data_IF_659831356426
#
_entry.id   IF_659831356426
#
_cell.length_a   1.000
_cell.length_b   1.000
_cell.length_c   1.000
_cell.angle_alpha   90.00
_cell.angle_beta   90.00
_cell.angle_gamma   90.00
#
_symmetry.space_group_name_H-M   'P 1'
#
loop_
_entity.id
_entity.type
_entity.pdbx_description
1 polymer ?
#
# COMPACT_ATOMS: atom_id res chain seq x y z
N UNK A 1 4.11 -5.09 -1.46
CA UNK A 1 3.88 -5.77 -2.59
C UNK A 1 4.45 -5.21 -3.93
N UNK A 2 4.20 -4.24 -3.67
CA UNK A 2 4.19 -3.35 -5.11
C UNK A 2 5.53 -2.88 -5.47
N UNK A 3 6.63 -2.79 -4.56
CA UNK A 3 8.39 -3.43 -5.01
C UNK A 3 8.78 -4.27 -5.63
N UNK A 4 7.84 -5.36 -4.97
CA UNK A 4 7.97 -6.84 -5.75
C UNK A 4 7.80 -7.01 -6.99
N UNK A 5 6.42 -6.12 -6.97
CA UNK A 5 5.99 -6.82 -8.79
C UNK A 5 6.85 -6.01 -9.75
N UNK A 6 7.29 -5.10 -9.68
CA UNK A 6 8.64 -4.90 -10.37
C UNK A 6 8.66 -6.04 -10.75
N UNK A 7 9.78 -6.61 -9.67
CA UNK A 7 10.49 -7.65 -10.36
C UNK A 7 9.61 -9.14 -10.59
N UNK A 8 8.66 -9.14 -9.91
CA UNK A 8 7.72 -10.35 -10.79
C UNK A 8 7.74 -9.92 -12.25
N UNK A 9 7.64 -9.00 -12.84
CA UNK A 9 7.41 -8.45 -14.22
C UNK A 9 8.55 -8.97 -15.12
N UNK A 10 9.70 -8.71 -14.45
CA UNK A 10 11.35 -9.01 -15.22
C UNK A 10 11.12 -10.41 -14.87
N UNK A 11 10.71 -11.05 -13.83
CA UNK A 11 10.58 -12.66 -14.00
C UNK A 11 9.79 -13.28 -14.96
N UNK A 12 8.67 -13.11 -15.12
CA UNK A 12 7.22 -13.18 -16.11
C UNK A 12 8.05 -12.71 -17.75
N UNK A 13 8.82 -11.95 -17.84
CA UNK A 13 9.39 -11.22 -19.18
C UNK A 13 10.75 -11.99 -19.46
N UNK A 14 11.38 -11.58 -18.69
CA UNK A 14 12.93 -12.45 -19.54
C UNK A 14 13.02 -13.60 -18.68
N UNK A 15 12.73 -14.15 -18.05
CA UNK A 15 12.82 -16.12 -17.65
C UNK A 15 11.81 -16.76 -18.44
N UNK A 16 10.58 -16.45 -18.32
CA UNK A 16 9.23 -16.93 -18.76
C UNK A 16 8.89 -16.41 -20.32
N UNK A 17 9.63 -15.89 -20.79
CA UNK A 17 9.45 -14.92 -21.61
C UNK A 17 8.07 -15.01 -22.20
N UNK A 18 7.19 -14.41 -21.37
CA UNK A 18 5.87 -13.43 -21.41
C UNK A 18 6.10 -12.71 -22.21
N UNK A 19 5.20 -12.01 -23.47
CA UNK A 19 5.25 -10.67 -23.52
C UNK A 19 4.76 -9.89 -22.59
N UNK A 20 4.59 -8.61 -22.72
CA UNK A 20 4.69 -7.48 -21.63
C UNK A 20 2.64 -7.76 -21.39
N UNK A 21 1.84 -7.41 -22.59
CA UNK A 21 0.66 -8.07 -22.45
C UNK A 21 0.30 -9.45 -21.31
N UNK A 22 1.43 -10.51 -22.22
CA UNK A 22 0.94 -11.67 -21.47
C UNK A 22 1.33 -11.80 -19.90
N UNK A 23 2.06 -10.92 -19.54
CA UNK A 23 2.75 -10.46 -18.39
C UNK A 23 1.57 -9.62 -16.84
N UNK A 24 1.21 -8.55 -17.98
CA UNK A 24 0.14 -7.76 -17.75
C UNK A 24 -1.40 -8.69 -16.89
N UNK A 25 -1.29 -9.44 -18.17
CA UNK A 25 -2.73 -10.70 -18.17
C UNK A 25 -3.01 -11.58 -16.87
N UNK A 26 -1.70 -11.94 -16.24
CA UNK A 26 -1.13 -12.56 -14.92
C UNK A 26 -1.09 -12.06 -14.32
N UNK A 27 -0.61 -11.11 -14.17
CA UNK A 27 -1.11 -10.00 -12.87
C UNK A 27 -2.49 -9.26 -12.63
N UNK A 28 -3.03 -9.74 -13.47
CA UNK A 28 -5.03 -9.12 -12.94
C UNK A 28 -5.06 -10.16 -12.02
N UNK A 29 -4.61 -11.75 -12.14
CA UNK A 29 -4.80 -12.30 -10.53
C UNK A 29 -4.92 -11.32 -9.65
N UNK A 30 -3.83 -10.87 -9.28
CA UNK A 30 -3.72 -9.80 -8.03
C UNK A 30 -4.74 -8.22 -8.01
N UNK A 31 -4.92 -7.78 -9.20
CA UNK A 31 -5.25 -6.89 -9.17
C UNK A 31 -6.99 -7.18 -9.25
N UNK A 32 -7.70 -7.69 -9.93
CA UNK A 32 -9.12 -9.13 -9.72
C UNK A 32 -8.95 -9.25 -8.04
N UNK A 33 -8.08 -9.91 -7.44
CA UNK A 33 -8.11 -9.92 -6.02
C UNK A 33 -8.33 -9.52 -5.23
N UNK A 34 -7.32 -8.14 -5.22
CA UNK A 34 -7.44 -6.74 -4.38
C UNK A 34 -8.74 -5.98 -5.02
N UNK A 35 -9.27 -5.86 -6.43
CA UNK A 35 -10.73 -5.06 -6.45
C UNK A 35 -11.56 -5.61 -5.75
N UNK A 36 -12.13 -7.27 -6.03
CA UNK A 36 -13.10 -7.89 -4.77
C UNK A 36 -12.56 -7.48 -3.67
N UNK A 37 -11.79 -7.36 -3.07
CA UNK A 37 -11.60 -7.08 -1.57
C UNK A 37 -11.79 -6.17 -0.80
N UNK A 38 -11.39 -5.03 -1.79
CA UNK A 38 -11.70 -3.78 -1.80
C UNK A 38 -13.30 -2.94 -1.10
N UNK A 39 -14.14 -3.55 -2.00
CA UNK A 39 -15.24 -3.44 -2.21
C UNK A 39 -15.87 -4.07 -1.06
N UNK A 40 -15.48 -5.25 -0.55
CA UNK A 40 -15.43 -5.80 1.24
C UNK A 40 -14.82 -5.01 2.25
N UNK A 41 -14.02 -4.74 2.19
CA UNK A 41 -13.23 -3.76 3.15
C UNK A 41 -14.15 -2.52 3.31
N UNK A 42 -14.44 -1.62 2.20
CA UNK A 42 -15.66 -0.69 2.65
C UNK A 42 -16.75 -0.84 3.24
N UNK A 43 -17.17 -1.94 3.14
CA UNK A 43 -18.70 -2.31 3.84
C UNK A 43 -18.05 -2.58 5.81
N UNK A 44 -17.20 -3.14 5.53
CA UNK A 44 -16.24 -3.83 6.95
C UNK A 44 -15.47 -2.32 7.36
N UNK A 45 -15.33 -1.13 7.08
CA UNK A 45 -14.85 -0.41 7.30
C UNK A 45 -15.19 0.73 8.58
N UNK A 46 -16.97 1.01 8.66
CA UNK A 46 -17.49 1.04 9.47
C UNK A 46 -18.19 0.61 10.62
N UNK A 47 -17.99 -0.99 10.58
CA UNK A 47 -18.67 -1.88 11.47
C UNK A 47 -17.10 -2.69 11.79
N UNK A 48 -16.12 -2.70 11.97
CA UNK A 48 -14.83 -3.28 12.26
C UNK A 48 -13.75 -1.96 12.37
N UNK A 49 -12.75 -1.93 14.17
CA UNK A 49 -11.91 -1.23 13.90
C UNK A 49 -10.80 -1.32 12.94
N UNK A 50 -10.29 -0.10 12.39
CA UNK A 50 -9.24 -0.29 11.93
C UNK A 50 -7.97 -1.21 12.41
N UNK A 51 -7.44 -1.25 13.35
CA UNK A 51 -6.52 -2.11 13.40
C UNK A 51 -7.07 -3.60 12.96
N UNK A 52 -8.17 -4.12 13.32
CA UNK A 52 -7.98 -5.46 13.29
C UNK A 52 -8.78 -5.92 11.54
N UNK A 53 -8.82 -4.73 10.77
CA UNK A 53 -8.49 -4.62 9.12
C UNK A 53 -7.55 -4.81 8.32
N UNK A 54 -6.51 -3.64 9.18
CA UNK A 54 -4.75 -4.03 8.50
C UNK A 54 -4.09 -4.73 9.16
N UNK A 55 -3.80 -4.70 10.22
CA UNK A 55 -3.36 -5.91 10.47
C UNK A 55 -3.60 -7.30 9.74
N UNK A 56 -4.33 -7.97 10.08
CA UNK A 56 -4.45 -9.16 9.04
C UNK A 56 -4.19 -8.63 7.60
N UNK A 57 -4.84 -7.85 7.20
CA UNK A 57 -4.18 -7.74 5.61
C UNK A 57 -3.08 -7.38 5.29
N UNK A 58 -2.18 -6.79 6.56
CA UNK A 58 -0.67 -7.24 6.31
C UNK A 58 0.04 -8.86 6.44
N UNK A 59 -0.51 -8.81 7.27
CA UNK A 59 -0.26 -10.72 7.44
C UNK A 59 -0.28 -11.72 6.23
N UNK A 60 -2.06 -11.32 5.85
CA UNK A 60 -1.99 -11.91 4.39
C UNK A 60 -0.77 -11.33 3.10
N UNK A 61 -0.54 -10.12 3.40
CA UNK A 61 0.61 -9.61 2.10
C UNK A 61 1.02 -10.39 2.30
N UNK A 62 1.81 -10.72 3.57
CA UNK A 62 3.44 -11.27 4.22
C UNK A 62 3.33 -12.96 3.85
N UNK A 63 2.47 -13.64 3.95
CA UNK A 63 1.52 -14.57 3.76
C UNK A 63 1.24 -15.01 2.50
N UNK A 64 0.87 -14.64 1.29
CA UNK A 64 1.03 -14.42 -0.35
C UNK A 64 2.40 -13.83 -0.66
N UNK A 65 3.05 -13.78 -0.56
CA UNK A 65 4.70 -13.63 -0.65
C UNK A 65 5.28 -14.29 -0.11
N UNK A 66 5.31 -15.29 1.08
CA UNK A 66 5.69 -16.66 1.28
C UNK A 66 5.35 -17.64 0.57
N UNK A 67 4.47 -17.66 -0.19
CA UNK A 67 3.41 -18.72 -1.02
C UNK A 67 4.10 -18.52 -2.31
N UNK A 68 4.38 -17.15 -2.98
CA UNK A 68 5.58 -17.26 -3.84
C UNK A 68 6.87 -17.17 -4.08
N UNK A 69 7.23 -17.67 -2.61
CA UNK A 69 8.87 -18.60 -2.38
C UNK A 69 8.64 -19.57 -3.43
N UNK A 70 10.26 -20.30 -3.35
CA UNK A 70 10.64 -21.23 -3.74
C UNK A 70 10.28 -21.41 -5.45
N UNK A 71 10.44 -20.13 -6.18
CA UNK A 71 10.76 -20.54 -7.73
C UNK A 71 11.97 -21.17 -7.58
N UNK A 72 11.81 -21.86 -8.96
CA UNK A 72 12.95 -22.25 -9.33
C UNK A 72 13.35 -22.10 -10.77
N UNK A 73 14.08 -22.07 -11.53
CA UNK A 73 14.03 -21.93 -12.99
C UNK A 73 13.09 -23.15 -13.76
N UNK A 74 12.38 -24.31 -13.36
CA UNK A 74 11.57 -24.74 -13.91
C UNK A 74 9.84 -24.48 -13.60
N UNK A 75 9.91 -23.40 -13.13
CA UNK A 75 8.83 -23.23 -12.21
C UNK A 75 8.00 -22.66 -13.29
N UNK A 76 6.54 -22.92 -13.12
CA UNK A 76 5.46 -22.02 -14.45
C UNK A 76 5.14 -21.15 -13.21
N UNK A 77 4.35 -20.28 -14.27
CA UNK A 77 3.93 -19.09 -13.92
C UNK A 77 3.29 -19.06 -12.49
N UNK A 78 2.27 -20.41 -12.52
CA UNK A 78 1.06 -21.01 -11.65
C UNK A 78 1.19 -20.53 -10.24
N UNK A 79 2.78 -21.16 -10.13
CA UNK A 79 3.36 -21.14 -8.77
C UNK A 79 2.73 -19.17 -7.84
N UNK A 80 3.04 -18.77 -8.79
CA UNK A 80 3.04 -17.23 -8.23
C UNK A 80 1.39 -16.63 -7.99
N UNK A 81 0.33 -17.87 -8.77
CA UNK A 81 -1.23 -17.70 -8.85
C UNK A 81 -1.72 -17.47 -7.08
N UNK A 82 -1.25 -18.36 -6.32
CA UNK A 82 -2.51 -18.45 -5.12
C UNK A 82 -1.29 -17.39 -4.30
N UNK A 83 -0.02 -17.35 -4.29
CA UNK A 83 0.32 -15.90 -3.75
C UNK A 83 -0.05 -14.38 -4.18
N UNK A 84 -0.34 -14.09 -5.41
CA UNK A 84 -1.05 -13.20 -6.27
C UNK A 84 -2.50 -13.27 -5.13
N UNK A 85 -2.95 -13.69 -5.25
CA UNK A 85 -4.57 -13.96 -4.81
C UNK A 85 -4.41 -13.90 -3.38
N UNK A 86 -3.65 -13.79 -2.43
CA UNK A 86 -3.74 -13.96 -0.95
C UNK A 86 -2.96 -12.62 -0.81
N UNK A 87 -1.83 -12.40 -1.38
CA UNK A 87 -1.48 -10.81 -1.31
C UNK A 87 -2.64 -9.57 -1.86
N UNK A 88 -3.08 -10.01 -3.24
CA UNK A 88 -4.24 -9.31 -3.31
C UNK A 88 -5.40 -8.37 -2.78
N UNK A 89 -5.52 -9.92 -1.90
CA UNK A 89 -7.18 -9.98 -1.03
C UNK A 89 -6.24 -9.14 0.60
N UNK A 90 -4.77 -9.15 0.80
CA UNK A 90 -4.71 -8.49 1.83
C UNK A 90 -4.36 -7.19 1.74
N UNK A 91 -3.65 -6.77 0.22
CA UNK A 91 -3.82 -5.33 -0.25
C UNK A 91 -5.05 -4.12 -0.31
N UNK A 92 -6.01 -5.15 -0.64
CA UNK A 92 -7.30 -4.60 -1.28
C UNK A 92 -7.94 -4.18 0.21
N UNK A 93 -7.78 -5.49 0.99
CA UNK A 93 -8.23 -4.92 2.77
C UNK A 93 -7.53 -3.71 3.49
N UNK A 94 -5.87 -3.76 3.48
CA UNK A 94 -5.04 -2.68 3.91
C UNK A 94 -5.51 -1.07 3.15
N UNK A 95 -5.30 -1.21 1.75
CA UNK A 95 -5.67 -0.12 1.41
C UNK A 95 -6.70 1.01 1.69
N UNK A 96 -8.07 0.20 1.47
CA UNK A 96 -9.13 0.71 1.70
C UNK A 96 -9.97 1.27 2.90
N UNK A 97 -8.81 0.21 4.00
CA UNK A 97 -8.90 0.97 5.38
C UNK A 97 -8.04 2.32 6.03
N UNK A 98 -6.50 2.12 5.18
CA UNK A 98 -5.93 2.80 5.49
C UNK A 98 -6.59 4.16 5.10
N UNK A 99 -6.93 4.40 3.76
CA UNK A 99 -7.31 5.67 3.20
C UNK A 99 -8.88 6.56 3.99
N UNK A 100 -9.86 5.41 4.28
CA UNK A 100 -11.12 5.64 5.56
C UNK A 100 -10.47 5.78 6.90
N UNK A 101 -9.32 5.47 6.96
CA UNK A 101 -8.85 5.77 8.73
C UNK A 101 -7.98 7.13 8.16
N UNK A 102 -7.40 7.75 7.67
CA UNK A 102 -6.96 8.73 7.20
C UNK A 102 -7.99 10.11 7.62
N UNK A 103 -8.72 10.00 6.73
CA UNK A 103 -10.08 10.93 6.66
C UNK A 103 -10.81 11.13 8.13
N UNK A 104 -11.06 9.91 8.37
CA UNK A 104 -12.20 9.49 9.95
C UNK A 104 -10.80 10.04 11.20
N UNK A 105 -9.99 10.47 11.07
CA UNK A 105 -8.95 11.12 12.57
C UNK A 105 -9.14 12.30 11.93
N UNK A 106 -9.65 12.84 10.91
CA UNK A 106 -9.40 14.31 11.28
C UNK A 106 -11.01 15.15 10.84
N UNK A 107 -11.46 16.41 11.44
CA UNK A 107 -12.78 17.21 11.35
C UNK A 107 -13.16 16.89 9.43
N UNK A 108 -14.07 16.95 9.26
CA UNK A 108 -14.32 17.41 7.89
C UNK A 108 -13.51 18.24 6.78
N UNK A 109 -13.57 19.65 7.68
CA UNK A 109 -13.08 20.85 7.00
C UNK A 109 -11.23 20.75 7.04
N UNK A 110 -10.98 19.47 7.26
CA UNK A 110 -9.33 18.94 7.25
C UNK A 110 -8.79 17.59 6.32
N UNK A 111 -10.32 17.11 6.01
CA UNK A 111 -10.20 16.19 5.51
C UNK A 111 -9.17 15.86 3.59
N UNK A 112 -9.35 16.70 3.30
CA UNK A 112 -8.25 17.24 2.31
C UNK A 112 -6.88 17.22 2.81
N UNK A 113 -6.49 18.09 3.52
CA UNK A 113 -5.20 17.54 3.88
C UNK A 113 -4.71 16.20 4.64
N UNK A 114 -5.73 16.01 5.61
CA UNK A 114 -5.03 14.20 5.94
C UNK A 114 -5.36 13.59 4.49
N UNK A 115 -5.87 13.42 3.77
CA UNK A 115 -5.96 12.97 2.08
C UNK A 115 -4.43 13.27 1.74
N UNK A 116 -4.47 14.49 1.74
CA UNK A 116 -2.65 14.68 1.09
C UNK A 116 -1.67 13.93 1.69
N UNK A 117 -1.73 14.50 2.85
CA UNK A 117 -0.46 13.73 4.02
C UNK A 117 -0.36 11.90 3.78
N UNK A 118 -1.54 11.77 4.09
CA UNK A 118 -1.71 9.67 3.44
C UNK A 118 -0.96 9.67 2.16
N UNK A 119 -1.46 10.19 1.18
CA UNK A 119 -0.97 9.94 -0.04
C UNK A 119 0.52 9.97 0.10
N UNK A 120 0.91 11.30 0.44
CA UNK A 120 2.48 11.86 0.49
C UNK A 120 2.91 10.61 1.11
N UNK A 121 2.45 10.15 2.02
CA UNK A 121 3.08 9.19 3.16
C UNK A 121 3.69 8.16 2.21
N UNK A 122 2.53 7.60 2.02
CA UNK A 122 2.46 6.11 0.99
C UNK A 122 3.34 6.25 -0.27
N UNK A 123 3.59 7.66 -1.23
CA UNK A 123 4.31 7.65 -2.29
C UNK A 123 5.78 7.69 -1.60
N UNK A 124 5.96 8.53 -0.60
CA UNK A 124 7.45 8.14 -0.05
C UNK A 124 7.81 6.86 0.67
N UNK A 125 7.22 5.94 1.03
CA UNK A 125 6.82 4.68 1.61
C UNK A 125 7.28 3.99 0.11
N UNK A 126 6.60 3.75 -1.03
CA UNK A 126 6.90 3.08 -2.12
C UNK A 126 7.85 3.77 -2.41
N UNK A 127 8.37 4.50 -3.04
CA UNK A 127 9.76 5.12 -3.07
C UNK A 127 11.01 4.32 -2.28
N UNK A 128 10.97 4.77 -0.96
CA UNK A 128 12.13 4.08 -0.16
C UNK A 128 11.95 2.73 0.02
N UNK A 129 10.43 1.95 -0.11
CA UNK A 129 10.49 0.58 -0.46
C UNK A 129 10.83 -0.14 -1.80
N UNK A 130 10.93 0.36 -3.09
CA UNK A 130 11.52 0.14 -3.88
C UNK A 130 12.79 0.46 -3.94
N UNK A 131 13.51 1.28 -3.52
CA UNK A 131 14.74 1.73 -3.69
C UNK A 131 15.54 0.78 -2.56
N UNK A 132 15.11 0.33 -1.75
CA UNK A 132 15.59 -0.38 -0.92
C UNK A 132 15.84 -1.83 -1.26
N UNK A 133 14.49 -2.52 -1.50
CA UNK A 133 14.32 -3.99 -2.37
C UNK A 133 14.87 -4.21 -3.34
N UNK A 134 14.91 -3.16 -4.27
CA UNK A 134 15.94 -2.90 -5.53
C UNK A 134 17.56 -2.82 -5.14
N UNK A 135 17.98 -1.80 -4.18
CA UNK A 135 19.45 -2.54 -3.89
C UNK A 135 19.83 -3.38 -3.26
N UNK A 136 18.87 -4.31 -2.45
CA UNK A 136 18.82 -5.43 -2.15
C UNK A 136 19.47 -6.97 -3.22
N UNK A 137 18.27 -6.57 -3.98
CA UNK A 137 18.23 -7.64 -5.36
C UNK A 137 19.89 -7.79 -6.01
N UNK A 138 20.11 -5.90 -6.20
CA UNK A 138 21.19 -5.75 -7.52
C UNK A 138 22.30 -6.62 -6.31
N UNK A 139 22.07 -6.40 -4.89
CA UNK A 139 23.64 -6.29 -4.20
C UNK A 139 23.38 -8.05 -4.14
N UNK A 140 22.49 -8.85 -4.05
CA UNK A 140 22.27 -10.44 -4.06
C UNK A 140 22.82 -10.74 -5.29
N UNK A 141 22.40 -10.55 -6.31
CA UNK A 141 22.40 -10.67 -7.76
C UNK A 141 23.89 -10.47 -8.23
N UNK A 142 24.58 -9.20 -7.77
CA UNK A 142 25.94 -9.28 -7.96
C UNK A 142 26.86 -9.71 -7.45
N UNK A 143 26.35 -10.58 -5.92
CA UNK A 143 27.22 -11.09 -5.14
C UNK A 143 27.54 -12.75 -5.59
N UNK A 144 26.19 -13.56 -5.87
CA UNK A 144 26.08 -14.55 -6.68
C UNK A 144 26.76 -15.13 -8.15
N UNK A 145 26.25 -14.10 -9.00
CA UNK A 145 27.08 -13.98 -10.21
C UNK A 145 28.64 -13.45 -10.17
N UNK A 146 29.31 -12.81 -9.05
CA UNK A 146 30.65 -12.40 -9.07
C UNK A 146 31.19 -14.30 -8.39
N UNK A 147 30.43 -14.43 -7.61
CA UNK A 147 30.51 -15.98 -6.88
C UNK A 147 30.87 -16.92 -7.69
N UNK A 148 29.92 -16.83 -8.92
CA UNK A 148 29.72 -18.41 -9.70
C UNK A 148 30.40 -18.05 -10.69
N UNK A 149 31.30 -16.89 -11.79
CA UNK A 149 32.07 -16.86 -12.29
C UNK A 149 33.87 -16.75 -11.99
N UNK A 150 33.64 -16.50 -10.65
CA UNK A 150 35.15 -16.08 -10.35
C UNK A 150 36.08 -17.03 -10.75
N UNK A 151 36.19 -18.18 -10.80
CA UNK A 151 36.83 -19.50 -10.79
C UNK A 151 36.67 -19.99 -12.53
N UNK A 152 35.80 -18.68 -13.20
CA UNK A 152 35.69 -19.15 -14.98
C UNK A 152 36.61 -17.76 -15.32
N UNK A 153 37.21 -18.32 -17.07
CA UNK A 153 37.46 -17.46 -17.76
C UNK A 153 36.67 -16.29 -18.10
N UNK A 154 35.02 -16.22 -17.28
CA UNK A 154 34.05 -15.35 -17.66
C UNK A 154 33.75 -14.41 -16.39
N UNK A 155 35.13 -13.98 -15.57
CA UNK A 155 35.07 -13.15 -14.40
C UNK A 155 34.82 -11.82 -14.59
N UNK A 156 35.44 -11.21 -15.54
CA UNK A 156 35.15 -10.07 -16.64
C UNK A 156 33.94 -9.11 -16.44
N UNK A 157 32.92 -10.57 -17.43
CA UNK A 157 31.56 -10.19 -17.23
C UNK A 157 30.75 -10.43 -16.26
N UNK A 158 31.38 -10.62 -14.82
CA UNK A 158 30.23 -10.63 -13.78
C UNK A 158 29.44 -9.68 -13.48
N UNK A 159 30.04 -8.36 -13.58
CA UNK A 159 29.66 -7.12 -13.24
C UNK A 159 28.53 -6.38 -14.11
N UNK A 160 28.87 -6.89 -15.79
CA UNK A 160 28.07 -6.65 -16.98
C UNK A 160 26.62 -7.45 -16.80
N UNK A 161 26.53 -8.83 -16.23
CA UNK A 161 25.38 -9.36 -16.32
C UNK A 161 25.10 -9.23 -15.41
N UNK A 162 25.63 -9.30 -13.75
CA UNK A 162 24.91 -8.48 -12.73
C UNK A 162 23.71 -7.33 -12.88
N UNK A 163 24.19 -6.75 -13.37
CA UNK A 163 23.62 -4.82 -13.97
C UNK A 163 22.61 -5.57 -15.14
N UNK A 164 23.08 -6.47 -16.09
CA UNK A 164 21.69 -6.63 -16.87
C UNK A 164 20.74 -7.06 -16.19
N UNK A 165 20.98 -8.02 -15.07
CA UNK A 165 20.03 -9.09 -14.75
C UNK A 165 19.14 -7.95 -13.62
N UNK A 166 20.06 -7.28 -13.24
CA UNK A 166 18.69 -6.19 -12.07
C UNK A 166 17.87 -5.19 -13.23
N UNK A 167 18.47 -5.08 -13.99
CA UNK A 167 17.61 -4.03 -14.89
C UNK A 167 16.53 -4.52 -16.37
N UNK A 168 16.89 -6.46 -15.85
CA UNK A 168 16.09 -6.74 -17.08
C UNK A 168 16.13 -6.67 -18.26
N UNK A 169 17.40 -6.70 -18.42
CA UNK A 169 18.26 -6.80 -20.42
C UNK A 169 19.40 -7.92 -20.40
N UNK A 170 19.23 -8.84 -19.35
CA UNK A 170 20.03 -9.97 -19.22
C UNK A 170 20.27 -10.47 -20.89
N UNK A 171 19.39 -10.90 -21.20
CA UNK A 171 19.00 -11.55 -22.45
C UNK A 171 19.36 -10.59 -23.58
N UNK A 172 20.13 -9.62 -24.09
CA UNK A 172 20.57 -8.44 -24.68
C UNK A 172 22.28 -8.78 -24.21
N UNK A 173 22.80 -8.99 -23.00
CA UNK A 173 24.34 -9.23 -22.40
C UNK A 173 24.78 -10.51 -23.17
N UNK A 174 23.45 -11.91 -22.70
CA UNK A 174 24.09 -13.33 -23.59
C UNK A 174 24.01 -13.52 -24.91
N UNK A 175 23.67 -12.61 -25.61
CA UNK A 175 23.23 -12.87 -26.69
C UNK A 175 24.35 -12.01 -28.12
N UNK A 176 24.86 -11.16 -27.07
CA UNK A 176 26.06 -10.43 -27.75
C UNK A 176 27.37 -11.16 -27.11
N UNK A 177 27.19 -12.16 -26.33
CA UNK A 177 28.46 -12.88 -25.39
C UNK A 177 29.18 -13.85 -26.95
N UNK A 178 30.15 -14.64 -26.70
CA UNK A 178 31.11 -15.60 -27.26
C UNK A 178 29.73 -17.21 -26.96
N UNK A 179 29.52 -17.59 -28.64
CA UNK A 179 28.58 -18.65 -28.41
C UNK A 179 28.85 -20.16 -27.35
N UNK A 180 30.20 -20.08 -26.74
CA UNK A 180 30.42 -21.03 -26.41
C UNK A 180 30.18 -20.63 -24.73
N UNK A 181 29.99 -18.85 -24.65
CA UNK A 181 29.82 -18.83 -22.78
C UNK A 181 28.27 -18.64 -23.09
N UNK A 182 27.42 -18.52 -23.69
CA UNK A 182 26.63 -17.92 -23.58
C UNK A 182 25.30 -19.29 -23.10
N UNK A 183 25.46 -20.36 -23.03
CA UNK A 183 24.63 -21.49 -21.99
C UNK A 183 25.08 -21.30 -20.47
N UNK A 184 26.40 -21.11 -20.32
CA UNK A 184 26.62 -21.00 -18.93
C UNK A 184 26.72 -19.24 -18.37
N UNK A 185 26.27 -18.11 -19.07
CA UNK A 185 25.81 -17.24 -18.88
C UNK A 185 24.72 -17.38 -18.35
N UNK A 186 23.78 -17.74 -19.55
CA UNK A 186 22.08 -17.75 -18.91
C UNK A 186 21.61 -18.54 -18.14
N UNK A 187 22.96 -19.83 -17.74
CA UNK A 187 22.14 -20.74 -16.33
C UNK A 187 22.62 -20.08 -14.73
N UNK A 188 23.85 -19.04 -15.07
CA UNK A 188 24.10 -18.47 -13.84
C UNK A 188 22.91 -17.42 -13.68
N UNK A 189 22.53 -16.27 -15.09
CA UNK A 189 21.52 -15.48 -15.02
C UNK A 189 20.27 -16.09 -14.18
N UNK A 190 19.96 -16.99 -14.79
CA UNK A 190 18.87 -17.50 -14.16
C UNK A 190 18.81 -18.01 -12.66
N UNK A 191 19.82 -18.58 -12.26
CA UNK A 191 20.00 -19.08 -11.17
C UNK A 191 19.84 -17.86 -10.14
N UNK A 192 20.92 -17.08 -10.03
CA UNK A 192 21.31 -15.60 -9.58
C UNK A 192 19.95 -14.90 -9.22
N UNK A 193 18.77 -14.99 -10.30
CA UNK A 193 17.69 -13.98 -10.65
C UNK A 193 16.95 -15.06 -9.49
N UNK A 194 16.17 -16.03 -9.71
CA UNK A 194 15.84 -16.56 -9.13
C UNK A 194 16.12 -16.45 -7.34
N UNK A 195 17.06 -17.36 -7.07
CA UNK A 195 17.27 -16.89 -5.82
C UNK A 195 17.63 -15.74 -5.35
N UNK A 196 17.58 -14.78 -5.91
CA UNK A 196 17.63 -13.24 -5.43
C UNK A 196 16.49 -12.72 -5.09
N UNK A 197 15.15 -13.15 -6.11
CA UNK A 197 13.68 -13.19 -6.44
C UNK A 197 13.25 -13.75 -4.81
N UNK A 198 13.68 -14.94 -4.71
CA UNK A 198 13.12 -15.78 -3.01
C UNK A 198 13.41 -14.85 -2.03
N UNK A 199 14.79 -14.29 -2.00
CA UNK A 199 15.06 -13.74 -0.94
C UNK A 199 14.54 -12.34 -0.67
N UNK A 200 14.06 -11.80 -1.74
CA UNK A 200 13.86 -10.52 -1.67
C UNK A 200 12.04 -10.64 -1.31
N UNK A 201 11.36 -11.80 -1.87
CA UNK A 201 10.30 -12.61 -1.19
C UNK A 201 9.93 -12.70 0.40
N UNK A 202 11.35 -12.94 0.88
CA UNK A 202 11.46 -13.28 2.57
C UNK A 202 11.46 -11.81 3.08
N UNK A 203 11.98 -11.22 2.63
CA UNK A 203 12.42 -9.66 3.41
C UNK A 203 11.50 -8.94 3.38
N UNK A 204 10.67 -9.21 2.24
CA UNK A 204 9.33 -8.38 1.90
C UNK A 204 8.37 -8.79 2.95
N UNK A 205 8.10 -10.06 3.08
CA UNK A 205 7.18 -10.88 3.54
C UNK A 205 7.15 -10.27 5.21
N UNK A 206 8.93 -10.37 6.04
CA UNK A 206 9.37 -10.07 6.93
C UNK A 206 8.85 -8.87 7.79
N UNK A 207 9.27 -7.60 6.71
CA UNK A 207 8.60 -6.33 6.32
C UNK A 207 7.48 -6.16 6.56
N UNK A 208 6.50 -7.02 5.71
CA UNK A 208 5.02 -7.16 5.60
C UNK A 208 4.21 -7.45 7.13
N UNK A 209 4.70 -8.73 7.12
CA UNK A 209 4.38 -9.29 9.04
C UNK A 209 4.64 -8.82 9.93
N UNK A 210 5.56 -7.77 10.51
CA UNK A 210 6.08 -6.88 10.94
C UNK A 210 5.65 -5.48 11.07
N UNK A 211 5.60 -4.95 9.76
CA UNK A 211 4.42 -3.85 9.97
C UNK A 211 2.83 -4.26 10.32
N UNK A 212 2.48 -5.14 10.40
CA UNK A 212 1.50 -5.65 10.63
C UNK A 212 1.41 -6.21 12.18
N UNK A 213 2.45 -6.47 12.42
CA UNK A 213 2.69 -6.31 14.45
C UNK A 213 2.61 -5.05 14.78
N UNK A 214 3.27 -4.11 13.98
CA UNK A 214 3.64 -2.99 14.94
C UNK A 214 1.84 -1.80 14.01
N UNK A 215 1.14 -2.05 13.02
CA UNK A 215 -0.12 -1.81 13.07
C UNK A 215 -1.17 -2.57 14.17
N UNK A 216 -0.72 -3.61 14.66
CA UNK A 216 -2.05 -3.77 15.62
C UNK A 216 -1.62 -3.37 16.69
N UNK A 217 -0.29 -3.27 16.94
CA UNK A 217 0.33 -2.74 18.42
C UNK A 217 -0.16 -0.79 18.57
N UNK A 218 0.32 -0.32 17.74
CA UNK A 218 0.58 1.36 17.66
C UNK A 218 -1.23 1.82 16.84
N UNK A 219 -1.66 1.08 16.37
CA UNK A 219 -3.18 2.15 15.85
C UNK A 219 -4.23 1.62 17.02
N UNK A 220 -4.33 2.52 18.02
CA UNK A 220 -5.14 2.80 19.04
C UNK A 220 -6.59 3.62 18.34
N UNK A 221 -7.80 2.48 19.06
CA UNK A 221 -8.90 2.91 18.71
C UNK A 221 -9.58 4.50 19.56
N UNK A 222 -8.32 4.89 20.60
CA UNK A 222 -8.86 5.90 21.59
C UNK A 222 -9.08 7.09 20.65
N UNK A 223 -7.86 7.16 19.25
CA UNK A 223 -7.70 8.57 18.93
C UNK A 223 -8.63 8.54 17.45
N UNK A 224 -9.59 7.85 17.37
CA UNK A 224 -10.63 7.76 16.33
C UNK A 224 -11.38 9.06 17.41
N UNK A 225 -11.93 10.66 16.44
CA UNK A 225 -13.11 11.07 16.53
C UNK A 225 -14.74 11.05 16.60
N UNK A 226 -14.81 10.27 17.64
CA UNK A 226 -16.56 9.99 17.78
C UNK A 226 -17.21 10.53 17.44
N UNK A 227 -17.71 10.75 15.85
CA UNK A 227 -19.21 11.49 15.30
C UNK A 227 -20.42 11.06 16.08
N UNK A 228 -20.30 10.02 16.96
CA UNK A 228 -21.64 10.32 18.05
C UNK A 228 -21.92 10.98 18.85
N UNK A 229 -20.76 12.11 19.13
CA UNK A 229 -21.33 13.18 20.22
C UNK A 229 -22.11 14.15 19.35
N UNK A 230 -21.87 14.09 18.08
CA UNK A 230 -22.85 15.42 17.29
C UNK A 230 -24.09 14.76 17.05
N UNK A 231 -24.78 13.54 16.76
CA UNK A 231 -25.91 13.05 16.54
C UNK A 231 -26.88 13.21 17.61
N UNK A 232 -26.09 12.88 18.48
CA UNK A 232 -26.69 13.65 20.21
C UNK A 232 -26.90 14.65 20.32
N UNK A 233 -25.96 15.86 20.06
CA UNK A 233 -25.80 17.07 19.84
C UNK A 233 -27.12 17.90 18.45
N UNK A 234 -26.81 17.01 17.58
CA UNK A 234 -27.80 17.88 16.81
C UNK A 234 -29.43 16.86 16.26
N UNK A 235 -29.60 16.16 17.23
CA UNK A 235 -30.53 15.43 17.20
C UNK A 235 -31.41 16.06 18.44
N UNK A 236 -30.82 16.84 19.31
CA UNK A 236 -31.73 17.27 20.36
C UNK A 236 -32.95 18.29 19.82
N UNK A 237 -34.17 18.00 20.46
CA UNK A 237 -35.15 18.71 19.79
C UNK A 237 -35.28 20.04 20.49
N UNK A 238 -34.64 21.05 19.57
CA UNK A 238 -35.13 22.99 19.87
C UNK A 238 -36.03 22.99 20.47
N UNK A 239 -37.33 22.18 21.10
CA UNK A 239 -38.37 22.60 21.56
C UNK A 239 -38.58 22.68 23.01
N UNK A 240 -37.32 21.67 23.70
CA UNK A 240 -37.27 21.91 25.34
C UNK A 240 -36.53 23.12 25.89
N UNK A 241 -35.78 23.67 24.97
CA UNK A 241 -34.99 25.05 25.72
C UNK A 241 -35.68 26.11 25.37
N UNK A 242 -37.06 26.46 24.81
CA UNK A 242 -37.73 27.05 24.72
C UNK A 242 -39.29 27.34 25.97
N UNK A 243 -39.29 26.12 26.31
CA UNK A 243 -40.47 25.90 27.58
C UNK A 243 -39.94 26.53 28.96
N UNK A 244 -38.83 27.22 29.18
CA UNK A 244 -38.43 27.29 30.15
C UNK A 244 -38.30 28.64 30.81
N UNK A 245 -38.18 29.11 29.47
CA UNK A 245 -37.82 31.13 29.86
C UNK A 245 -39.23 31.53 30.42
N UNK A 246 -40.24 31.69 31.41
CA UNK A 246 -41.28 31.57 31.80
C UNK A 246 -41.38 33.41 32.15
N UNK A 247 -41.24 34.23 31.25
CA UNK A 247 -40.66 35.36 31.31
C UNK A 247 -41.62 36.47 31.28
N UNK A 248 -42.46 37.14 32.24
CA UNK A 248 -43.87 37.20 32.76
C UNK A 248 -44.06 39.03 31.85
N UNK A 249 -45.40 39.00 30.78
CA UNK A 249 -45.85 40.04 29.65
C UNK A 249 -45.23 41.63 30.47
N UNK A 250 -44.26 42.16 29.67
CA UNK A 250 -44.31 43.55 29.57
C UNK A 250 -45.75 43.93 29.35
N UNK A 251 -46.48 45.55 30.28
CA UNK A 251 -47.13 46.01 30.00
C UNK A 251 -46.82 47.56 29.43
N UNK A 252 -47.77 47.82 27.98
CA UNK A 252 -47.04 48.61 27.36
C UNK A 252 -47.93 49.85 27.79
N UNK A 253 -47.47 50.39 28.10
CA UNK A 253 -48.28 52.11 28.19
C UNK A 253 -48.18 53.09 27.47
N UNK A 254 -49.19 52.98 27.05
CA UNK A 254 -49.57 54.36 25.75
C UNK A 254 -49.29 55.84 26.07
N UNK A 255 -48.56 56.70 24.97
CA UNK A 255 -47.84 57.91 25.33
C UNK A 255 -49.35 58.72 25.79
N UNK A 256 -48.62 59.73 26.68
CA UNK A 256 -49.21 60.71 27.52
C UNK A 256 -50.06 62.08 26.14
N UNK A 257 -51.04 62.66 26.19
CA UNK A 257 -51.17 63.65 25.54
C UNK A 257 -51.15 65.06 26.20
N UNK A 258 -50.45 65.50 26.17
CA UNK A 258 -50.18 67.39 26.45
C UNK A 258 -48.81 67.88 26.90
N UNK A 259 -48.40 68.55 26.19
CA UNK A 259 -46.98 69.58 26.53
C UNK A 259 -46.61 70.49 25.26
N UNK A 260 -47.62 71.50 25.53
CA UNK A 260 -46.86 72.63 24.57
C UNK A 260 -45.85 73.46 24.78
N UNK A 261 -44.82 73.83 23.72
CA UNK A 261 -43.94 74.54 23.56
C UNK A 261 -43.76 76.34 24.41
N UNK A 262 -43.57 76.56 25.53
CA UNK A 262 -43.59 77.71 26.06
C UNK A 262 -42.00 78.78 25.42
N UNK A 263 -42.12 80.08 25.13
CA UNK A 263 -41.36 80.86 24.13
C UNK A 263 -40.51 81.47 25.53
N UNK A 264 -39.50 81.75 24.76
CA UNK A 264 -38.00 82.98 25.37
C UNK A 264 -37.61 82.23 26.00
N UNK A 265 -36.30 82.73 26.09
CA UNK A 265 -35.49 84.30 25.63
C UNK A 265 -33.81 84.19 25.04
#
# INVERSE_FOLDING_TARGET
IFAVLAYIVIYLQDLLHFSAVGSGLRLLALTVAMFVMSGVAGRLTGRVSARLLIAPGLVLVGVGLLLMRGITPASSWTHLLAGLIVAGIGSGLVNVTLASTAVGVVHPSRAGMASGVNSTARQVGYAAGIAALGTLLATEVRNRVVSELSHSPLAHASRRLAEAISTGNAAHVISHAPAGARGRLGAVALGAFTSSLNELLLVAAIVSLVGGMLAFVLIRQRDFVSADAEGEAAGAPAGEAMARDGGRPQRVTAPDPGGAPRLGR
#
